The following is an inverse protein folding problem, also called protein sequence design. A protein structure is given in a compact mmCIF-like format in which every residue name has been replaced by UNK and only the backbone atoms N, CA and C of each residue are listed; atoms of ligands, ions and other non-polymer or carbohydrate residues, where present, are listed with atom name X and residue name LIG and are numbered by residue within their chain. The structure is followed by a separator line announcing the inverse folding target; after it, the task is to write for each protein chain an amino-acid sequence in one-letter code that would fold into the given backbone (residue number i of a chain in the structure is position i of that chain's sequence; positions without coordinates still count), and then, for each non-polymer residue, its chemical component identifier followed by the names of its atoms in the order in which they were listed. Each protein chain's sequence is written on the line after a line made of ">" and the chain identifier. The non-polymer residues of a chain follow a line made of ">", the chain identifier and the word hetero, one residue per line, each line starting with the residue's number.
data_IF_706713863038
#
_entry.id   IF_706713863038
#
_cell.length_a   1.000
_cell.length_b   1.000
_cell.length_c   1.000
_cell.angle_alpha   90.00
_cell.angle_beta   90.00
_cell.angle_gamma   90.00
#
_symmetry.space_group_name_H-M   'P 1'
#
loop_
_entity.id
_entity.type
_entity.pdbx_description
1 polymer ?
#
# COMPACT_ATOMS: atom_id res chain seq x y z
N UNK A 1 12.77 11.66 2.89
CA UNK A 1 12.18 13.16 3.04
C UNK A 1 11.16 13.47 3.95
N UNK A 2 11.00 14.28 4.94
CA UNK A 2 9.32 14.62 5.64
C UNK A 2 8.42 15.49 4.62
N UNK A 3 7.39 15.54 5.06
CA UNK A 3 6.62 16.14 4.67
C UNK A 3 6.84 17.40 4.50
N UNK A 4 7.03 18.23 5.20
CA UNK A 4 8.14 19.57 5.47
C UNK A 4 8.71 19.60 4.38
N UNK A 5 9.43 18.76 4.35
CA UNK A 5 10.82 19.01 3.39
C UNK A 5 10.76 19.11 2.16
N UNK A 6 9.54 18.12 1.56
CA UNK A 6 8.94 17.96 0.40
C UNK A 6 8.23 19.37 0.01
N UNK A 7 7.69 19.74 0.69
CA UNK A 7 6.21 20.93 0.21
C UNK A 7 7.77 22.15 0.58
N UNK A 8 8.40 21.97 1.50
CA UNK A 8 9.38 23.51 1.35
C UNK A 8 10.42 23.43 -0.03
N UNK A 9 10.58 22.50 -0.21
CA UNK A 9 11.66 22.37 -1.77
C UNK A 9 10.51 22.62 -2.83
N UNK A 10 9.42 22.23 -3.17
CA UNK A 10 8.63 22.29 -3.95
C UNK A 10 8.14 23.58 -4.06
N UNK A 11 7.75 24.32 -3.25
CA UNK A 11 7.51 25.96 -2.78
C UNK A 11 9.03 26.61 -3.25
N UNK A 12 10.19 26.66 -2.84
CA UNK A 12 11.42 27.12 -3.66
C UNK A 12 11.53 26.88 -4.63
N UNK A 13 11.23 25.84 -5.93
CA UNK A 13 11.24 25.68 -6.88
C UNK A 13 10.19 26.10 -7.52
N UNK A 14 9.08 26.71 -7.34
CA UNK A 14 7.85 27.02 -7.67
C UNK A 14 8.21 28.62 -7.52
N UNK A 15 8.59 29.58 -6.85
CA UNK A 15 8.31 30.67 -5.82
C UNK A 15 7.38 31.19 -5.22
N UNK A 16 7.16 29.97 -4.60
CA UNK A 16 5.76 30.58 -3.38
C UNK A 16 7.08 30.76 -2.12
N UNK A 17 5.76 31.50 -0.60
CA UNK A 17 6.95 31.63 -0.03
C UNK A 17 6.91 30.16 1.10
N UNK A 18 7.55 29.87 1.56
CA UNK A 18 8.45 28.75 2.36
C UNK A 18 7.26 28.45 3.72
N UNK A 19 6.57 27.55 3.90
CA UNK A 19 5.82 27.41 5.28
C UNK A 19 6.42 26.95 6.00
N UNK A 20 6.29 27.39 7.51
CA UNK A 20 6.73 27.18 8.74
C UNK A 20 6.23 25.01 9.20
N UNK A 21 5.54 25.15 8.77
CA UNK A 21 4.48 23.67 8.93
C UNK A 21 3.54 23.64 7.70
N UNK A 22 3.19 22.34 7.67
CA UNK A 22 2.39 21.80 6.66
C UNK A 22 0.77 21.34 7.73
N UNK A 23 1.09 20.64 8.49
CA UNK A 23 0.10 20.08 8.60
C UNK A 23 -0.68 21.12 9.62
N UNK A 24 -1.69 21.66 9.77
CA UNK A 24 -3.03 21.97 10.68
C UNK A 24 -2.09 23.59 10.16
N UNK A 25 -2.04 23.96 8.53
CA UNK A 25 -1.88 25.45 7.91
C UNK A 25 -2.99 25.33 7.88
N UNK A 26 -3.50 26.61 8.08
CA UNK A 26 -4.56 27.37 7.19
C UNK A 26 -4.34 28.49 5.90
N UNK A 27 -3.30 28.14 5.45
CA UNK A 27 -2.78 28.73 4.14
C UNK A 27 -3.23 27.90 3.18
N UNK A 28 -4.49 28.44 2.40
CA UNK A 28 -5.10 27.65 0.91
C UNK A 28 -4.00 27.43 0.00
N UNK A 29 -2.84 27.82 -0.24
CA UNK A 29 -1.79 27.39 -0.83
C UNK A 29 -0.91 26.30 -0.74
N UNK A 30 -0.77 25.80 1.10
CA UNK A 30 0.01 25.02 1.68
C UNK A 30 -1.25 23.63 1.51
N UNK A 31 -2.36 24.13 1.76
CA UNK A 31 -3.18 22.71 1.72
C UNK A 31 -3.43 22.68 0.01
N UNK A 32 -3.07 23.40 -0.46
CA UNK A 32 -3.53 22.51 -2.24
C UNK A 32 -2.41 21.86 -2.50
N UNK A 33 -1.27 22.44 -1.74
CA UNK A 33 -0.13 21.11 -2.03
C UNK A 33 0.05 19.95 -1.42
N UNK A 34 -0.68 19.94 -0.45
CA UNK A 34 -0.80 19.10 0.73
C UNK A 34 -1.88 17.82 -0.37
N UNK A 35 -2.80 18.44 -0.95
CA UNK A 35 -3.63 17.21 -1.10
C UNK A 35 -2.77 17.25 -2.53
N UNK A 36 -2.58 18.08 -3.48
CA UNK A 36 -1.81 17.25 -4.43
C UNK A 36 -1.21 16.12 -4.57
N UNK A 37 -0.10 16.48 -3.15
CA UNK A 37 0.75 15.35 -2.53
C UNK A 37 0.38 14.02 -2.14
N UNK A 38 -0.96 13.92 -1.30
CA UNK A 38 -1.54 13.10 -1.08
C UNK A 38 -2.08 12.39 -2.21
N UNK A 39 -2.61 13.23 -3.19
CA UNK A 39 -3.03 12.08 -4.71
C UNK A 39 -1.78 11.82 -5.65
N UNK A 40 -0.62 12.49 -5.57
CA UNK A 40 0.40 12.28 -6.34
C UNK A 40 0.83 10.92 -5.54
N UNK A 41 0.73 11.03 -3.94
CA UNK A 41 1.71 9.89 -3.28
C UNK A 41 0.37 8.18 -3.37
N UNK A 42 -0.81 8.22 -3.42
CA UNK A 42 -1.72 7.49 -3.85
C UNK A 42 -1.85 7.09 -5.36
N UNK A 43 -1.38 7.64 -6.03
CA UNK A 43 -1.45 7.40 -7.24
C UNK A 43 0.34 6.62 -7.74
N UNK A 44 1.14 7.19 -7.13
CA UNK A 44 2.31 6.62 -7.27
C UNK A 44 2.18 4.98 -6.43
N UNK A 45 1.40 4.79 -5.00
CA UNK A 45 1.45 3.69 -5.18
C UNK A 45 1.01 2.26 -5.64
N UNK A 46 0.05 3.13 -6.43
CA UNK A 46 -0.77 1.81 -7.44
C UNK A 46 -0.42 1.35 -8.58
N UNK A 47 0.83 2.66 -9.41
CA UNK A 47 1.36 2.22 -10.78
C UNK A 47 2.06 0.73 -10.67
N UNK A 48 2.84 0.55 -9.75
CA UNK A 48 3.53 -0.50 -9.56
C UNK A 48 3.55 -1.44 -8.38
N UNK A 49 4.50 -2.73 -8.36
CA UNK A 49 4.33 -3.36 -7.29
C UNK A 49 6.40 -2.62 -6.71
N UNK A 50 6.07 -1.64 -5.90
CA UNK A 50 7.24 -0.95 -4.76
C UNK A 50 7.48 -2.10 -3.91
N UNK A 51 8.90 -2.36 -4.55
CA UNK A 51 10.02 -3.25 -3.21
C UNK A 51 9.90 -2.55 -2.03
N UNK A 52 9.26 -1.13 -1.61
CA UNK A 52 9.22 -0.66 -0.46
C UNK A 52 8.06 -0.13 0.19
N UNK A 53 7.05 -1.19 -0.97
CA UNK A 53 5.86 -1.20 -0.43
C UNK A 53 5.60 -2.67 0.13
N UNK A 54 6.72 -3.65 -0.26
CA UNK A 54 6.21 -5.48 0.17
C UNK A 54 6.71 -5.80 1.82
N UNK A 55 5.64 -5.85 2.21
CA UNK A 55 5.71 -6.32 3.53
C UNK A 55 4.93 -8.05 3.84
N UNK A 56 6.14 -8.15 4.75
CA UNK A 56 5.95 -9.81 5.25
C UNK A 56 4.77 -9.75 6.28
N UNK A 57 3.79 -10.64 6.12
CA UNK A 57 2.85 -10.76 7.39
C UNK A 57 3.09 -12.32 7.37
N UNK A 58 2.53 -12.37 9.08
CA UNK A 58 2.55 -13.98 9.50
C UNK A 58 1.16 -13.97 10.36
N UNK A 59 0.92 -15.33 10.08
CA UNK A 59 -0.64 -15.89 10.45
C UNK A 59 -0.52 -17.11 11.09
N UNK A 60 -0.49 -17.19 12.12
CA UNK A 60 -1.05 -18.40 13.12
C UNK A 60 -2.27 -18.92 12.60
N UNK A 61 -2.48 -20.16 11.70
CA UNK A 61 -3.68 -20.65 11.38
C UNK A 61 -4.55 -21.07 12.81
N UNK A 62 -5.88 -21.39 11.91
CA UNK A 62 -7.19 -21.38 13.06
C UNK A 62 -7.87 -22.60 12.27
N UNK A 63 -8.39 -23.51 12.76
CA UNK A 63 -9.26 -25.00 12.62
C UNK A 63 -10.36 -24.36 11.83
N UNK A 64 -10.83 -23.50 11.16
CA UNK A 64 -11.92 -22.63 10.22
C UNK A 64 -11.43 -22.46 9.16
N UNK A 65 -12.60 -22.68 8.10
CA UNK A 65 -11.77 -22.00 6.44
C UNK A 65 -12.00 -20.13 6.25
N UNK A 66 -12.73 -19.55 7.55
CA UNK A 66 -12.22 -17.93 7.89
C UNK A 66 -11.10 -18.15 8.70
N UNK A 67 -9.85 -17.47 7.99
CA UNK A 67 -8.86 -17.26 9.52
C UNK A 67 -9.12 -16.03 9.64
N UNK A 68 -10.27 -15.12 9.44
CA UNK A 68 -10.35 -13.36 9.64
C UNK A 68 -10.22 -12.58 8.80
N UNK A 69 -10.12 -11.32 9.18
CA UNK A 69 -10.23 -10.57 8.40
C UNK A 69 -8.57 -10.12 7.90
N UNK A 70 -8.24 -10.15 6.83
CA UNK A 70 -7.24 -9.92 6.09
C UNK A 70 -6.46 -8.47 6.59
N UNK A 71 -7.35 -7.26 7.10
CA UNK A 71 -6.58 -6.08 7.58
C UNK A 71 -6.01 -6.26 8.59
N UNK A 72 -6.95 -7.38 9.58
CA UNK A 72 -6.09 -7.70 10.75
C UNK A 72 -4.79 -8.49 11.13
N UNK A 73 -4.30 -9.08 9.80
CA UNK A 73 -3.36 -9.90 9.63
C UNK A 73 -2.54 -9.61 8.78
N UNK A 74 -2.54 -8.93 8.01
CA UNK A 74 -1.87 -7.63 6.94
C UNK A 74 -1.81 -6.69 7.26
N UNK A 75 -1.54 -5.93 8.96
CA UNK A 75 -1.67 -4.54 9.81
C UNK A 75 -1.54 -3.49 8.90
N UNK A 76 -0.64 -3.41 8.49
CA UNK A 76 0.04 -2.10 7.57
C UNK A 76 -0.37 -1.33 6.73
N UNK A 77 -1.83 -1.89 5.92
CA UNK A 77 -2.70 -1.44 4.74
C UNK A 77 -2.36 -2.61 3.77
N UNK A 78 -3.69 -3.59 4.03
CA UNK A 78 -3.58 -4.61 2.85
C UNK A 78 -3.87 -4.22 1.83
N UNK A 79 -3.16 -4.45 0.44
CA UNK A 79 -3.61 -4.22 -1.23
C UNK A 79 -3.97 -5.21 -1.62
N UNK A 80 -3.05 -6.34 -1.87
CA UNK A 80 -3.06 -7.65 -2.12
C UNK A 80 -1.75 -8.50 -2.20
N UNK A 81 -1.85 -10.11 -2.04
CA UNK A 81 -0.49 -10.60 -1.76
C UNK A 81 0.19 -11.14 -2.92
N UNK A 82 1.33 -10.61 -2.94
CA UNK A 82 2.51 -10.85 -3.95
C UNK A 82 3.02 -11.86 -4.24
N UNK A 83 2.57 -12.19 -5.77
CA UNK A 83 3.35 -13.50 -6.48
C UNK A 83 2.92 -14.58 -5.86
N UNK A 84 1.70 -15.09 -5.13
CA UNK A 84 0.99 -16.02 -4.12
C UNK A 84 2.07 -17.02 -3.25
N UNK A 85 2.81 -16.18 -2.62
CA UNK A 85 3.87 -15.67 -1.28
C UNK A 85 3.09 -16.68 0.16
N UNK A 86 2.10 -17.06 0.34
CA UNK A 86 1.52 -17.36 1.52
C UNK A 86 2.12 -19.01 1.47
N UNK A 87 2.80 -19.10 2.01
CA UNK A 87 3.47 -21.04 2.48
C UNK A 87 3.30 -20.91 4.09
N UNK A 88 2.46 -22.18 3.86
CA UNK A 88 2.45 -23.19 5.32
C UNK A 88 4.36 -23.16 6.11
N UNK A 89 5.00 -22.57 7.08
CA UNK A 89 6.24 -22.95 7.45
C UNK A 89 6.35 -24.37 8.18
N UNK A 90 5.23 -24.43 8.78
CA UNK A 90 5.09 -25.75 9.77
C UNK A 90 5.25 -26.91 8.65
N UNK A 91 4.30 -27.22 7.71
CA UNK A 91 4.68 -28.26 6.93
C UNK A 91 5.40 -28.12 5.25
N UNK A 92 5.82 -26.65 5.11
CA UNK A 92 6.69 -26.73 4.41
C UNK A 92 5.66 -26.49 2.65
N UNK A 93 5.19 -26.59 2.87
CA UNK A 93 3.74 -26.81 1.89
C UNK A 93 3.65 -25.13 1.43
N UNK A 94 3.24 -24.85 -0.08
CA UNK A 94 2.65 -23.73 -0.45
C UNK A 94 1.25 -23.80 -0.51
N UNK A 95 0.54 -22.50 0.39
CA UNK A 95 -0.92 -22.47 0.21
C UNK A 95 -1.10 -21.60 -1.56
N UNK A 96 -2.39 -22.58 -1.92
CA UNK A 96 -2.33 -21.89 -3.72
C UNK A 96 -3.43 -21.18 -3.91
N UNK A 97 -3.47 -19.81 -4.53
CA UNK A 97 -4.50 -18.90 -5.10
C UNK A 97 -3.94 -17.18 -5.05
N UNK A 98 -4.80 -16.28 -5.03
CA UNK A 98 -5.97 -16.48 -4.63
C UNK A 98 -6.70 -16.83 -6.07
N UNK A 99 -7.37 -18.11 -5.75
CA UNK A 99 -8.49 -18.77 -6.66
C UNK A 99 -9.87 -18.13 -7.15
N UNK A 100 -10.57 -17.66 -7.89
CA UNK A 100 -11.55 -17.45 -8.79
C UNK A 100 -12.74 -17.83 -7.59
N UNK A 101 -13.67 -17.32 -8.42
CA UNK A 101 -15.22 -17.76 -7.98
C UNK A 101 -15.68 -19.28 -8.37
N UNK A 102 -15.57 -19.45 -9.75
CA UNK A 102 -15.87 -20.84 -9.89
C UNK A 102 -15.22 -21.94 -9.39
N UNK A 103 -13.61 -21.40 -9.53
CA UNK A 103 -13.09 -22.65 -8.50
C UNK A 103 -13.22 -23.11 -7.51
N UNK A 104 -13.73 -21.76 -6.66
CA UNK A 104 -14.04 -21.78 -5.14
C UNK A 104 -15.31 -22.23 -5.05
N UNK A 105 -16.11 -22.74 -6.07
CA UNK A 105 -17.68 -23.31 -5.42
C UNK A 105 -17.55 -24.18 -5.87
N UNK A 106 -16.34 -24.91 -6.74
CA UNK A 106 -16.27 -26.19 -7.22
C UNK A 106 -15.60 -26.69 -6.45
N UNK A 107 -14.70 -26.65 -5.21
CA UNK A 107 -13.81 -27.03 -4.46
C UNK A 107 -15.08 -27.05 -3.06
N UNK A 108 -16.32 -26.40 -3.14
CA UNK A 108 -16.97 -26.26 -1.68
C UNK A 108 -17.81 -27.53 -2.38
N UNK A 109 -18.20 -28.11 -3.44
CA UNK A 109 -19.14 -29.18 -3.77
C UNK A 109 -18.36 -30.54 -3.36
N UNK A 110 -16.88 -30.35 -3.07
CA UNK A 110 -16.28 -31.64 -2.98
C UNK A 110 -15.69 -31.60 -1.42
N UNK A 111 -16.11 -33.18 -0.86
CA UNK A 111 -15.32 -33.11 0.77
C UNK A 111 -13.44 -32.85 0.73
N UNK A 112 -12.73 -32.18 0.70
CA UNK A 112 -11.38 -32.14 0.22
C UNK A 112 -10.61 -32.16 2.07
N UNK A 113 -9.42 -33.03 2.04
CA UNK A 113 -9.15 -33.38 3.07
C UNK A 113 -7.56 -33.42 3.31
N UNK A 114 -6.59 -33.18 3.82
CA UNK A 114 -4.94 -32.69 3.53
C UNK A 114 -4.70 -31.63 3.48
N UNK A 115 -3.17 -31.27 3.25
CA UNK A 115 -2.17 -30.75 3.34
C UNK A 115 -2.14 -29.52 2.10
N UNK A 116 -2.94 -29.81 0.96
CA UNK A 116 -3.20 -28.76 0.03
C UNK A 116 -4.24 -27.90 0.17
N UNK A 117 -3.38 -26.88 0.56
CA UNK A 117 -4.80 -25.91 0.71
C UNK A 117 -4.84 -24.67 -0.29
N UNK A 118 -5.96 -23.87 -0.51
CA UNK A 118 -6.23 -23.57 -1.69
C UNK A 118 -6.74 -22.19 -1.04
N UNK A 119 -6.35 -21.17 -1.22
CA UNK A 119 -6.96 -19.21 -0.30
C UNK A 119 -8.21 -18.73 -1.26
N UNK A 120 -8.75 -18.06 -0.98
CA UNK A 120 -9.63 -16.71 -1.33
C UNK A 120 -9.69 -15.62 -0.51
N UNK A 121 -9.72 -14.20 -0.75
CA UNK A 121 -9.55 -13.09 -0.05
C UNK A 121 -11.37 -13.05 -0.61
N UNK A 122 -12.41 -12.91 -0.05
CA UNK A 122 -14.07 -12.56 0.03
C UNK A 122 -14.62 -11.85 1.04
N UNK A 123 -14.63 -11.11 0.47
CA UNK A 123 -15.40 -9.58 1.92
C UNK A 123 -14.62 -9.44 3.12
N UNK A 124 -12.86 -9.10 2.47
CA UNK A 124 -12.03 -8.63 3.49
C UNK A 124 -11.86 -9.73 4.10
N UNK A 125 -12.00 -10.73 4.22
CA UNK A 125 -11.70 -12.56 4.58
C UNK A 125 -10.59 -13.15 4.39
N UNK A 126 -9.71 -13.39 4.28
CA UNK A 126 -9.14 -14.75 3.87
C UNK A 126 -9.47 -16.22 4.20
N UNK A 127 -9.53 -16.81 3.21
CA UNK A 127 -10.62 -18.03 3.53
C UNK A 127 -9.69 -19.10 2.45
N UNK A 128 -9.91 -20.45 3.23
CA UNK A 128 -9.31 -21.38 3.08
C UNK A 128 -10.09 -22.68 3.19
N UNK A 129 -9.34 -23.40 1.93
CA UNK A 129 -10.42 -24.60 1.72
C UNK A 129 -9.17 -25.70 1.12
N UNK A 130 -8.77 -26.91 1.72
CA UNK A 130 -9.61 -27.33 2.94
C UNK A 130 -9.13 -26.59 4.20
N UNK A 131 -10.18 -26.54 5.16
CA UNK A 131 -10.07 -26.61 6.71
C UNK A 131 -8.70 -26.62 7.25
N UNK A 132 -7.57 -25.66 7.46
CA UNK A 132 -6.36 -26.10 7.83
C UNK A 132 -6.35 -26.70 9.23
N UNK A 133 -5.42 -27.09 9.78
CA UNK A 133 -5.32 -27.63 11.46
C UNK A 133 -4.54 -26.16 11.63
N UNK A 134 -5.40 -26.04 13.12
CA UNK A 134 -4.96 -24.97 13.72
C UNK A 134 -3.06 -24.78 14.38
N UNK A 135 -2.76 -23.77 14.75
CA UNK A 135 -1.46 -23.61 15.08
C UNK A 135 -0.43 -24.00 14.04
N UNK A 136 -0.70 -23.71 12.63
CA UNK A 136 0.57 -23.67 12.28
C UNK A 136 0.84 -22.25 11.51
N UNK A 137 1.74 -22.16 11.24
CA UNK A 137 2.36 -20.91 11.14
C UNK A 137 2.86 -20.64 9.53
N UNK A 138 1.69 -19.87 9.47
CA UNK A 138 1.56 -19.11 7.69
C UNK A 138 2.41 -17.83 7.61
N UNK A 139 3.55 -17.94 6.57
CA UNK A 139 3.50 -16.39 6.03
C UNK A 139 3.60 -16.10 4.67
N UNK A 140 3.31 -14.80 4.41
CA UNK A 140 2.97 -14.27 2.96
C UNK A 140 3.78 -12.82 3.01
N UNK A 141 4.26 -12.32 1.75
CA UNK A 141 4.14 -10.84 1.38
C UNK A 141 2.99 -10.28 0.49
N UNK A 142 2.71 -9.28 1.17
CA UNK A 142 1.97 -8.45 0.09
C UNK A 142 2.05 -6.86 0.11
N UNK A 143 1.82 -6.52 -0.85
CA UNK A 143 1.78 -4.74 -1.27
C UNK A 143 1.10 -4.24 -0.07
N UNK A 144 1.43 -3.09 0.61
CA UNK A 144 1.18 -2.25 1.30
C UNK A 144 0.48 -1.36 0.56
N UNK A 145 -1.03 -0.61 0.74
CA UNK A 145 -1.72 0.16 0.48
C UNK A 145 -1.11 2.01 1.20
N UNK A 146 -0.03 1.79 2.24
CA UNK A 146 0.39 2.83 2.73
C UNK A 146 1.49 2.90 2.35
N UNK A 147 1.74 4.40 2.10
CA UNK A 147 3.11 4.86 1.27
C UNK A 147 3.64 5.68 2.02
N UNK A 148 3.44 6.08 3.26
CA UNK A 148 3.93 6.74 4.61
C UNK A 148 4.21 6.00 5.86
N UNK A 149 5.45 6.68 5.91
CA UNK A 149 5.87 6.15 7.40
C UNK A 149 5.73 7.18 8.33
N UNK A 150 5.67 6.74 9.90
CA UNK A 150 5.80 8.15 10.83
C UNK A 150 7.15 7.88 10.99
N UNK A 151 7.62 9.67 11.47
CA UNK A 151 8.74 9.13 12.59
C UNK A 151 9.03 8.51 13.06
N UNK A 152 8.55 7.81 13.89
CA UNK A 152 8.52 6.19 14.38
C UNK A 152 9.17 4.93 14.14
N UNK A 153 9.18 5.35 12.77
CA UNK A 153 9.44 4.27 11.53
C UNK A 153 9.04 2.92 11.83
N UNK A 154 7.82 3.21 12.20
CA UNK A 154 6.73 1.85 12.52
C UNK A 154 5.06 2.21 12.17
N UNK A 155 4.53 3.26 12.09
CA UNK A 155 3.00 3.66 11.92
C UNK A 155 3.18 3.89 10.19
N UNK A 156 2.20 2.99 8.97
CA UNK A 156 2.23 2.97 8.08
C UNK A 156 0.88 4.04 7.82
N UNK A 157 1.27 5.06 6.88
CA UNK A 157 0.32 6.01 7.09
C UNK A 157 -0.83 5.72 5.48
N UNK A 158 -1.47 6.36 4.80
CA UNK A 158 -1.88 6.30 3.51
C UNK A 158 -2.16 8.11 3.01
N UNK A 159 -2.22 8.63 4.34
CA UNK A 159 -2.40 10.07 4.64
C UNK A 159 -1.18 10.93 5.45
N UNK A 160 -0.83 12.46 4.96
CA UNK A 160 0.30 12.65 5.85
C UNK A 160 -0.58 13.28 7.20
N UNK A 161 -0.41 13.10 8.81
CA UNK A 161 -0.76 13.76 9.84
C UNK A 161 0.51 14.44 10.89
N UNK A 162 1.60 14.60 10.31
CA UNK A 162 2.42 15.14 10.65
C UNK A 162 3.55 15.68 9.93
N UNK A 163 3.90 16.77 10.63
CA UNK A 163 5.14 17.72 9.29
C UNK A 163 6.20 16.59 8.90
N UNK A 164 6.85 15.78 9.88
CA UNK A 164 7.64 14.62 10.26
C UNK A 164 7.23 13.25 9.54
N UNK A 165 6.37 12.88 9.08
CA UNK A 165 6.12 11.85 8.24
C UNK A 165 6.69 11.89 7.04
N UNK A 166 7.44 10.54 6.72
CA UNK A 166 8.27 10.05 5.30
C UNK A 166 7.30 9.55 4.78
N UNK A 167 7.58 9.77 3.03
CA UNK A 167 7.31 9.02 1.64
C UNK A 167 8.39 7.70 1.75
N UNK A 168 7.86 6.56 1.59
CA UNK A 168 8.61 5.41 1.34
C UNK A 168 9.36 5.07 -0.10
N UNK A 169 8.46 5.66 -1.23
CA UNK A 169 8.50 6.04 -2.32
C UNK A 169 9.69 6.92 -2.83
N UNK A 170 10.17 6.67 -4.13
CA UNK A 170 11.49 7.70 -4.24
C UNK A 170 10.77 9.37 -4.21
N UNK A 171 11.52 10.28 -3.78
CA UNK A 171 11.17 11.63 -3.06
C UNK A 171 11.24 12.39 -4.46
N UNK A 172 12.16 12.08 -5.61
CA UNK A 172 12.38 13.22 -7.01
C UNK A 172 11.06 13.12 -7.99
N UNK A 173 10.26 11.45 -7.69
CA UNK A 173 9.28 11.27 -8.57
C UNK A 173 7.78 11.58 -8.09
N UNK A 174 7.75 11.62 -6.67
CA UNK A 174 6.87 12.73 -5.42
C UNK A 174 6.94 14.01 -6.30
N UNK A 175 8.36 14.66 -6.08
CA UNK A 175 8.52 15.53 -6.49
C UNK A 175 8.00 16.81 -7.42
N UNK A 176 8.28 15.31 -8.91
CA UNK A 176 7.94 15.60 -10.04
C UNK A 176 6.43 15.88 -10.27
N UNK A 177 5.79 14.78 -9.89
CA UNK A 177 4.06 14.53 -9.59
C UNK A 177 3.32 15.72 -9.21
N UNK A 178 4.28 15.99 -8.29
CA UNK A 178 3.72 17.47 -7.40
C UNK A 178 3.66 18.74 -8.89
N UNK A 179 4.71 18.71 -9.18
CA UNK A 179 5.22 20.07 -9.88
C UNK A 179 4.06 20.04 -11.13
N UNK A 180 4.26 18.66 -11.89
CA UNK A 180 3.31 18.63 -12.62
C UNK A 180 1.49 18.56 -12.42
N UNK A 181 0.98 18.41 -11.44
CA UNK A 181 -0.16 18.22 -10.74
C UNK A 181 -0.27 19.87 -10.52
N UNK A 182 0.55 20.64 -9.89
CA UNK A 182 0.36 22.49 -9.76
C UNK A 182 -0.06 23.00 -10.85
N UNK A 183 0.96 22.74 -11.88
CA UNK A 183 1.30 23.16 -13.27
C UNK A 183 -0.37 23.35 -14.09
N UNK A 184 -1.07 21.70 -14.29
CA UNK A 184 -2.12 21.60 -14.50
C UNK A 184 -3.18 22.34 -13.67
N UNK A 185 -3.09 22.65 -12.10
CA UNK A 185 -4.06 23.19 -11.56
C UNK A 185 -4.40 24.69 -11.67
N UNK A 186 -2.98 25.37 -11.85
CA UNK A 186 -2.89 26.95 -12.11
C UNK A 186 -3.55 27.25 -13.97
N UNK A 187 -3.55 25.76 -14.72
CA UNK A 187 -4.00 26.63 -16.12
C UNK A 187 -2.53 26.85 -16.43
N UNK A 188 -1.37 26.41 -16.40
CA UNK A 188 -0.01 26.22 -17.05
C UNK A 188 0.10 24.87 -17.89
N UNK A 189 1.09 25.31 -18.95
CA UNK A 189 1.32 24.33 -19.29
C UNK A 189 2.43 23.38 -18.97
N UNK A 190 1.93 21.71 -18.42
CA UNK A 190 2.52 21.18 -17.88
C UNK A 190 3.14 20.22 -18.48
N UNK A 191 3.29 20.10 -19.91
CA UNK A 191 3.12 19.22 -21.57
C UNK A 191 4.72 18.33 -20.92
N UNK A 192 5.96 18.92 -21.10
CA UNK A 192 7.19 19.03 -20.41
C UNK A 192 7.69 18.67 -19.24
N UNK A 193 6.99 18.50 -18.02
CA UNK A 193 6.82 18.14 -17.07
C UNK A 193 6.29 16.85 -16.39
N UNK A 194 5.31 16.52 -17.39
CA UNK A 194 4.15 15.42 -17.42
C UNK A 194 5.23 14.14 -17.92
N UNK A 195 5.74 14.48 -19.32
CA UNK A 195 6.23 13.77 -20.06
C UNK A 195 7.76 13.24 -19.50
N UNK A 196 8.27 14.50 -18.89
CA UNK A 196 9.62 13.92 -18.06
C UNK A 196 9.44 12.81 -16.96
N UNK A 197 8.00 12.56 -16.15
CA UNK A 197 7.81 12.06 -14.86
C UNK A 197 7.38 11.05 -15.49
N UNK A 198 6.91 10.93 -16.81
CA UNK A 198 6.40 9.60 -17.16
C UNK A 198 7.62 8.74 -17.84
N UNK A 199 8.26 9.35 -17.99
CA UNK A 199 10.16 8.78 -18.65
C UNK A 199 10.61 7.68 -17.56
N UNK A 200 10.64 8.48 -15.92
CA UNK A 200 10.86 7.78 -14.91
C UNK A 200 10.80 6.41 -14.44
#
# INVERSE_FOLDING_TARGET
>A
MTLLEIVQQFCLRSGIPKPVTVTGSTDTQVLQIQALLEEEGNDLATRGDWEALTIEANHTTLATESQGAIGTIATNGFRYIKNQTIWDRTDRLPVIGPINSRQWQGLKSVVLTGPRYQFRIRGGNLLVNPVPVAGHDWAFEYISKNWIIGADGITYKNLFTLDTDEFLLPDTLLLMGLRWRWMREKGLDYSELFSTYEAQ
#
